data_IF_100120371239
#
_entry.id   IF_100120371239
#
_cell.length_a   1.000
_cell.length_b   1.000
_cell.length_c   1.000
_cell.angle_alpha   90.00
_cell.angle_beta   90.00
_cell.angle_gamma   90.00
#
_symmetry.space_group_name_H-M   'P 1'
#
loop_
_entity.id
_entity.type
_entity.pdbx_description
1 polymer ?
#
# COMPACT_ATOMS: atom_id res chain seq x y z
N UNK A 1 11.87 1.02 9.22
CA UNK A 1 12.21 1.90 7.99
C UNK A 1 12.39 1.79 6.52
N UNK A 2 12.47 3.06 5.45
CA UNK A 2 12.04 2.63 3.89
C UNK A 2 12.76 1.47 3.75
N UNK A 3 14.03 1.49 4.09
CA UNK A 3 15.07 0.04 3.77
C UNK A 3 14.58 -1.27 3.70
N UNK A 4 13.60 -1.21 4.81
CA UNK A 4 13.34 -2.80 5.24
C UNK A 4 12.10 -2.74 4.59
N UNK A 5 11.56 -1.94 3.92
CA UNK A 5 10.27 -2.05 2.15
C UNK A 5 11.26 -2.41 1.03
N UNK A 6 11.99 -1.82 1.12
CA UNK A 6 13.32 -2.20 0.15
C UNK A 6 13.76 -3.73 0.30
N UNK A 7 13.64 -3.99 1.36
CA UNK A 7 14.37 -5.46 1.50
C UNK A 7 13.15 -6.29 1.36
N UNK A 8 12.15 -6.05 1.86
CA UNK A 8 10.91 -7.31 1.70
C UNK A 8 10.24 -7.18 0.44
N UNK A 9 10.17 -5.91 -0.47
CA UNK A 9 9.87 -5.91 -1.88
C UNK A 9 11.04 -6.69 -2.43
N UNK A 10 11.88 -6.33 -2.42
CA UNK A 10 12.82 -7.54 -3.02
C UNK A 10 13.13 -8.81 -3.43
N UNK A 11 12.68 -9.26 -1.63
CA UNK A 11 12.95 -10.81 -1.05
C UNK A 11 11.65 -11.70 -1.36
N UNK A 12 10.33 -10.70 -1.51
CA UNK A 12 9.24 -11.97 -2.25
C UNK A 12 8.35 -11.11 -3.37
N UNK A 13 8.00 -12.28 -3.97
CA UNK A 13 7.11 -12.09 -4.82
C UNK A 13 5.32 -11.24 -4.78
N UNK A 14 5.32 -11.53 -3.41
CA UNK A 14 3.81 -11.40 -2.91
C UNK A 14 3.93 -11.53 -1.70
N UNK A 15 3.15 -10.01 -0.76
CA UNK A 15 3.21 -10.20 0.02
C UNK A 15 0.97 -9.98 0.78
N UNK A 16 1.08 -10.03 1.98
CA UNK A 16 -0.20 -10.46 2.63
C UNK A 16 0.20 -8.84 3.79
N UNK A 17 -1.06 -8.18 3.52
CA UNK A 17 -0.96 -7.11 4.63
C UNK A 17 -2.50 -7.06 4.94
N UNK A 18 -2.58 -7.60 6.69
CA UNK A 18 -3.74 -7.38 7.13
C UNK A 18 -4.16 -7.05 8.73
N UNK A 19 -5.19 -6.64 8.86
CA UNK A 19 -5.59 -5.71 9.91
C UNK A 19 -5.51 -4.21 9.86
N UNK A 20 -5.50 -3.36 8.99
CA UNK A 20 -5.08 -2.44 8.88
C UNK A 20 -6.20 -1.56 9.53
N UNK A 21 -6.02 -0.52 10.31
CA UNK A 21 -7.02 0.43 10.88
C UNK A 21 -7.67 1.48 10.07
N UNK A 22 -9.02 1.95 10.85
CA UNK A 22 -9.16 3.50 9.80
C UNK A 22 -7.97 4.20 10.70
N UNK A 23 -7.29 5.43 9.96
CA UNK A 23 -6.29 5.92 9.65
C UNK A 23 -6.86 7.62 9.93
N UNK A 24 -6.42 8.01 11.36
CA UNK A 24 -7.16 9.22 11.40
C UNK A 24 -6.24 10.48 11.54
N UNK A 25 -6.97 11.76 11.54
CA UNK A 25 -5.25 12.86 11.79
C UNK A 25 -4.22 12.53 12.55
N UNK A 26 -4.64 11.56 13.70
CA UNK A 26 -3.53 11.54 14.98
C UNK A 26 -2.58 10.16 14.56
N UNK A 27 -2.65 9.57 12.94
CA UNK A 27 -1.88 8.44 12.55
C UNK A 27 -1.08 8.82 11.37
N UNK A 28 -0.93 10.25 11.07
CA UNK A 28 -0.03 10.22 10.19
C UNK A 28 0.73 10.09 9.92
N UNK A 29 1.83 9.46 10.84
CA UNK A 29 2.80 9.04 10.93
C UNK A 29 3.23 7.36 10.41
N UNK A 30 1.73 6.38 11.08
CA UNK A 30 1.51 5.11 10.29
C UNK A 30 0.91 5.84 9.18
N UNK A 31 0.52 6.09 8.39
CA UNK A 31 -0.17 6.25 7.27
C UNK A 31 0.64 6.44 6.12
N UNK A 32 1.78 7.56 6.60
CA UNK A 32 3.20 7.83 5.66
C UNK A 32 3.68 6.55 5.70
N UNK A 33 4.06 5.70 6.75
CA UNK A 33 4.72 4.50 6.79
C UNK A 33 3.88 3.55 5.57
N UNK A 34 2.25 3.77 5.22
CA UNK A 34 1.77 2.82 4.53
C UNK A 34 1.84 3.26 3.11
N UNK A 35 1.78 4.29 3.32
CA UNK A 35 2.27 5.15 1.61
C UNK A 35 3.80 4.65 1.17
N UNK A 36 4.79 4.82 2.41
CA UNK A 36 5.76 4.39 1.74
C UNK A 36 6.38 3.25 0.89
N UNK A 37 5.58 1.70 1.72
CA UNK A 37 5.62 0.80 1.34
C UNK A 37 4.63 0.43 0.82
N UNK A 38 3.82 0.81 0.26
CA UNK A 38 2.94 0.21 -0.71
C UNK A 38 3.46 1.01 -2.12
N UNK A 39 3.97 2.45 -2.59
CA UNK A 39 4.57 2.74 -3.30
C UNK A 39 5.77 1.99 -3.90
N UNK A 40 6.82 1.34 -2.61
CA UNK A 40 7.93 0.30 -2.81
C UNK A 40 7.19 -0.66 -3.34
N UNK A 41 5.91 -1.39 -3.31
CA UNK A 41 6.00 -2.59 -3.67
C UNK A 41 5.03 -2.42 -4.94
N UNK A 42 4.58 -1.56 -5.35
CA UNK A 42 4.27 -1.60 -6.80
C UNK A 42 5.22 -1.30 -7.64
N UNK A 43 6.40 0.02 -7.31
CA UNK A 43 7.15 0.23 -8.39
C UNK A 43 7.90 -0.80 -8.72
N UNK A 44 7.83 -2.54 -7.62
CA UNK A 44 8.68 -3.40 -7.72
C UNK A 44 7.96 -4.31 -8.42
N UNK A 45 6.12 -4.28 -8.67
CA UNK A 45 5.60 -5.32 -8.76
C UNK A 45 5.28 -6.34 -8.19
N UNK A 46 5.22 -6.11 -7.07
CA UNK A 46 4.93 -7.02 -5.94
C UNK A 46 3.30 -7.51 -6.14
N UNK A 47 3.29 -8.65 -6.32
CA UNK A 47 1.67 -8.53 -5.56
C UNK A 47 1.11 -8.22 -4.64
N UNK A 48 0.27 -7.59 -4.16
CA UNK A 48 -0.21 -7.41 -2.40
C UNK A 48 -2.03 -7.83 -2.28
N UNK A 49 -1.84 -8.64 -1.34
CA UNK A 49 -3.45 -8.86 -1.06
C UNK A 49 -3.28 -8.09 0.21
N UNK A 50 -4.29 -6.99 0.68
CA UNK A 50 -4.85 -6.12 1.67
C UNK A 50 -6.04 -6.43 2.33
N UNK A 51 -6.04 -6.69 3.68
CA UNK A 51 -6.72 -6.77 4.34
C UNK A 51 -7.55 -5.16 5.58
N UNK A 52 -8.25 -4.73 5.32
CA UNK A 52 -8.54 -3.63 6.26
C UNK A 52 -10.23 -3.75 6.97
N UNK A 53 -9.78 -2.42 7.98
CA UNK A 53 -11.45 -2.50 8.78
C UNK A 53 -12.59 -1.59 8.02
N UNK A 54 -12.02 -1.04 6.94
CA UNK A 54 -13.08 -0.51 6.22
C UNK A 54 -12.44 -0.26 4.54
N UNK A 55 -13.22 0.15 3.53
CA UNK A 55 -13.30 0.71 2.06
C UNK A 55 -11.90 0.98 2.21
N UNK A 56 -11.06 0.74 0.98
CA UNK A 56 -9.50 1.76 0.95
C UNK A 56 -9.90 2.94 0.61
N UNK A 57 -11.45 3.74 0.42
CA UNK A 57 -12.21 4.98 0.45
C UNK A 57 -12.09 5.53 1.61
N UNK A 58 -12.79 4.68 2.78
CA UNK A 58 -12.91 5.16 4.22
C UNK A 58 -11.72 5.19 4.98
N UNK A 59 -10.55 4.35 4.37
CA UNK A 59 -9.31 4.07 5.36
C UNK A 59 -8.84 5.04 5.83
N UNK A 60 -8.69 5.88 5.33
CA UNK A 60 -8.05 7.32 6.24
C UNK A 60 -9.18 8.65 6.13
N UNK A 61 -8.96 9.22 7.45
CA UNK A 61 -9.63 10.15 7.46
C UNK A 61 -8.98 11.89 8.17
N UNK A 62 -7.85 11.62 7.80
CA UNK A 62 -6.91 13.05 8.13
C UNK A 62 -7.29 13.70 6.65
N UNK A 63 -6.52 15.01 7.09
CA UNK A 63 -6.45 15.74 5.94
C UNK A 63 -5.22 16.07 5.10
N UNK A 64 -4.11 16.22 6.16
CA UNK A 64 -2.92 16.62 5.76
C UNK A 64 -2.34 15.20 5.06
N UNK A 65 -2.69 14.46 4.41
CA UNK A 65 -1.80 13.24 3.82
C UNK A 65 -2.85 13.12 2.52
N UNK A 66 -3.94 13.77 2.58
CA UNK A 66 -5.47 13.00 1.95
C UNK A 66 -4.87 12.81 0.24
N UNK A 67 -4.93 14.04 -0.48
CA UNK A 67 -3.92 13.68 -1.76
C UNK A 67 -2.63 12.39 -2.02
N UNK A 68 -1.95 12.14 -1.01
CA UNK A 68 -0.75 11.13 -1.48
C UNK A 68 -1.79 9.93 -0.99
N UNK A 69 -2.65 9.83 0.09
CA UNK A 69 -3.56 8.77 -0.02
C UNK A 69 -4.48 8.44 -1.07
N UNK A 70 -5.45 9.49 -1.79
CA UNK A 70 -5.86 8.95 -2.80
C UNK A 70 -4.81 8.79 -4.10
N UNK A 71 -3.34 9.06 -3.98
CA UNK A 71 -2.68 8.40 -5.11
C UNK A 71 -2.65 6.67 -5.10
N UNK A 72 -2.98 6.38 -3.10
CA UNK A 72 -2.82 5.18 -3.02
C UNK A 72 -3.48 3.78 -3.13
N UNK A 73 -4.92 4.54 -2.95
CA UNK A 73 -6.12 4.27 -3.32
C UNK A 73 -6.35 3.42 -4.95
N UNK A 74 -5.78 4.23 -6.06
CA UNK A 74 -5.85 4.20 -7.42
C UNK A 74 -4.91 2.81 -7.15
N UNK A 75 -3.50 3.12 -6.47
CA UNK A 75 -2.46 1.83 -6.74
C UNK A 75 -3.10 0.68 -6.05
N UNK A 76 -3.59 0.63 -5.77
CA UNK A 76 -4.54 -0.62 -4.67
C UNK A 76 -5.60 -0.99 -5.30
N UNK A 77 -6.46 0.03 -6.26
CA UNK A 77 -7.79 -0.66 -7.72
C UNK A 77 -6.47 -1.71 -8.36
N UNK A 78 -5.47 -0.48 -8.87
CA UNK A 78 -4.82 -1.27 -9.70
C UNK A 78 -3.93 -2.72 -9.53
N UNK A 79 -3.41 -3.09 -8.64
CA UNK A 79 -3.49 -3.83 -7.64
C UNK A 79 -4.20 -5.22 -8.02
N UNK A 80 -5.53 -4.69 -8.08
CA UNK A 80 -6.53 -6.08 -8.27
C UNK A 80 -6.94 -5.95 -9.55
N UNK A 81 -6.47 -5.50 -10.28
CA UNK A 81 -6.46 -5.96 -11.35
C UNK A 81 -5.76 -7.15 -12.49
N UNK A 82 -6.18 -7.98 -12.87
CA UNK A 82 -5.04 -9.01 -14.07
C UNK A 82 -4.36 -8.73 -14.83
N UNK A 83 -4.58 -7.46 -15.36
CA UNK A 83 -3.02 -7.07 -16.09
C UNK A 83 -2.28 -6.80 -15.20
N UNK A 84 -2.23 -6.08 -13.97
CA UNK A 84 -1.34 -5.92 -12.64
C UNK A 84 -0.89 -7.36 -12.61
N UNK A 85 -1.37 -8.52 -11.51
CA UNK A 85 -1.03 -9.77 -11.78
C UNK A 85 -0.31 -10.28 -12.68
N UNK A 86 -0.91 -10.09 -13.83
CA UNK A 86 0.27 -10.92 -14.93
C UNK A 86 1.81 -10.04 -14.95
N UNK A 87 1.88 -8.95 -14.39
CA UNK A 87 3.33 -8.46 -14.54
C UNK A 87 4.29 -9.03 -13.80
N UNK A 88 5.55 -9.39 -14.52
CA UNK A 88 6.78 -10.10 -13.75
C UNK A 88 7.50 -8.94 -12.34
N UNK A 89 7.35 -9.50 -11.80
CA UNK A 89 8.32 -9.16 -10.61
C UNK A 89 9.44 -8.45 -10.89
N UNK A 90 9.76 -7.31 -9.89
CA UNK A 90 11.44 -6.72 -10.53
C UNK A 90 11.67 -6.30 -9.37
N UNK A 91 12.74 -7.69 -8.73
CA UNK A 91 13.85 -7.55 -7.43
C UNK A 91 14.80 -6.19 -7.52
#
# INVERSE_FOLDING_TARGET
>A
SKADYVILSKRFHTLLIAGIPVLGANDDDATRRLIELIDELYDRRVNVIVSATAPAESLYQGKRLQLDFQRLISRMHEFASWDYIALTHRP
#
